data_IF_475949470064
#
_entry.id   IF_475949470064
#
_cell.length_a   1.000
_cell.length_b   1.000
_cell.length_c   1.000
_cell.angle_alpha   90.00
_cell.angle_beta   90.00
_cell.angle_gamma   90.00
#
_symmetry.space_group_name_H-M   'P 1'
#
loop_
_entity.id
_entity.type
_entity.pdbx_description
1 polymer ?
#
# COMPACT_ATOMS: atom_id res chain seq x y z
N UNK A 1 14.66 1.27 25.38
CA UNK A 1 14.59 2.64 24.69
C UNK A 1 15.18 2.27 23.61
N UNK A 2 14.78 2.65 22.16
CA UNK A 2 14.92 2.62 20.82
C UNK A 2 15.94 3.32 20.34
N UNK A 3 16.83 2.74 19.12
CA UNK A 3 17.69 3.31 19.06
C UNK A 3 17.72 4.95 18.22
N UNK A 4 18.23 5.97 19.01
CA UNK A 4 18.24 6.98 18.36
C UNK A 4 19.60 7.16 17.04
N UNK A 5 18.36 7.61 15.78
CA UNK A 5 18.49 8.16 14.93
C UNK A 5 19.61 9.58 14.73
N UNK A 6 20.01 9.55 12.99
CA UNK A 6 21.02 10.37 13.09
C UNK A 6 20.91 11.71 13.40
N UNK A 7 21.59 12.65 15.03
CA UNK A 7 21.50 13.73 14.88
C UNK A 7 22.02 14.15 14.28
N UNK A 8 21.43 15.89 13.40
CA UNK A 8 22.14 16.64 12.63
C UNK A 8 23.36 17.36 13.46
N UNK A 9 23.78 18.36 12.96
CA UNK A 9 25.29 18.99 13.20
C UNK A 9 24.94 19.74 14.47
N UNK A 10 23.47 20.01 15.21
CA UNK A 10 23.00 20.55 16.41
C UNK A 10 22.72 19.61 17.73
N UNK A 11 23.03 18.24 17.26
CA UNK A 11 22.95 17.32 18.37
C UNK A 11 21.89 16.70 18.81
N UNK A 12 21.23 16.11 19.73
CA UNK A 12 19.97 15.84 20.52
C UNK A 12 18.83 17.06 20.62
N UNK A 13 19.23 18.09 20.62
CA UNK A 13 18.08 19.14 20.44
C UNK A 13 18.03 20.38 19.03
N UNK A 14 19.18 20.18 18.10
CA UNK A 14 18.97 20.72 16.47
C UNK A 14 17.52 20.33 15.36
N UNK A 15 17.27 20.71 14.66
CA UNK A 15 16.14 20.28 13.97
C UNK A 15 17.43 18.66 13.38
N UNK A 16 16.42 17.88 12.97
CA UNK A 16 16.83 16.33 12.59
C UNK A 16 17.62 16.44 11.11
N UNK A 17 18.97 15.80 11.28
CA UNK A 17 19.92 15.80 9.59
C UNK A 17 18.70 15.39 9.27
N UNK A 18 18.81 16.67 7.75
CA UNK A 18 18.79 16.03 6.69
C UNK A 18 19.44 15.13 5.43
N UNK A 19 18.94 13.92 5.19
CA UNK A 19 19.98 13.22 4.68
C UNK A 19 19.56 12.83 2.91
N UNK A 20 20.30 13.42 2.00
CA UNK A 20 20.24 13.12 0.81
C UNK A 20 21.24 12.05 0.48
N UNK A 21 20.85 11.00 -0.50
CA UNK A 21 21.01 9.71 -1.08
C UNK A 21 20.47 8.58 -1.50
N UNK A 22 20.85 8.17 -1.76
CA UNK A 22 20.42 6.79 -3.09
C UNK A 22 20.10 5.29 -2.04
N UNK A 23 19.70 4.69 -1.96
CA UNK A 23 19.13 3.42 -1.19
C UNK A 23 18.62 2.43 -2.42
N UNK A 24 19.58 1.40 -2.41
CA UNK A 24 19.80 0.43 -3.02
C UNK A 24 19.07 -0.82 -2.73
N UNK A 25 18.26 -1.12 -1.67
CA UNK A 25 18.30 -1.96 -1.08
C UNK A 25 16.52 -1.79 -0.19
N UNK A 26 16.09 -2.29 0.55
CA UNK A 26 15.06 -2.48 1.43
C UNK A 26 15.18 -1.08 2.27
N UNK A 27 13.67 -0.12 1.86
CA UNK A 27 13.75 0.78 3.06
C UNK A 27 12.62 0.16 3.91
N UNK A 28 12.32 0.26 5.61
CA UNK A 28 11.86 0.02 6.00
C UNK A 28 11.25 1.68 7.05
N UNK A 29 10.43 2.19 6.38
CA UNK A 29 9.99 3.23 7.64
C UNK A 29 8.92 2.76 8.99
N UNK A 30 9.01 3.17 9.76
CA UNK A 30 8.05 3.14 11.06
C UNK A 30 6.88 3.95 11.43
N UNK A 31 7.30 4.63 10.47
CA UNK A 31 5.94 6.20 10.49
C UNK A 31 5.51 6.17 9.17
N UNK A 32 4.87 7.73 8.96
CA UNK A 32 4.59 8.19 7.86
C UNK A 32 5.84 8.76 6.93
N UNK A 33 5.49 8.36 5.36
CA UNK A 33 6.63 9.05 4.54
C UNK A 33 5.42 10.40 3.81
N UNK A 34 5.91 11.29 4.05
CA UNK A 34 5.46 12.34 3.25
C UNK A 34 6.63 12.83 1.95
N UNK A 35 5.88 12.84 0.76
CA UNK A 35 6.64 13.00 -0.65
C UNK A 35 5.71 13.59 -1.03
N UNK A 36 6.27 14.66 -2.07
CA UNK A 36 5.43 15.21 -2.84
C UNK A 36 4.97 14.15 -4.03
N UNK A 37 5.71 13.25 -4.88
CA UNK A 37 5.40 12.24 -5.51
C UNK A 37 5.89 10.63 -4.96
N UNK A 38 5.63 9.76 -5.38
CA UNK A 38 5.74 8.74 -5.55
C UNK A 38 6.29 7.86 -6.72
N UNK A 39 7.60 7.55 -7.30
CA UNK A 39 7.25 6.72 -8.90
C UNK A 39 7.97 5.25 -8.56
N UNK A 40 7.34 4.42 -9.08
CA UNK A 40 7.99 3.27 -8.59
C UNK A 40 8.05 2.52 -10.16
N UNK A 41 9.10 2.10 -10.00
CA UNK A 41 9.75 0.95 -11.64
C UNK A 41 8.47 -0.18 -11.72
N UNK A 42 7.94 0.18 -12.85
CA UNK A 42 7.13 -0.73 -13.48
C UNK A 42 7.04 -1.16 -15.14
N UNK A 43 8.39 -1.26 -15.56
CA UNK A 43 8.26 -1.37 -17.30
C UNK A 43 8.30 -3.10 -16.65
N UNK A 44 7.76 -3.46 -18.52
CA UNK A 44 7.42 -4.18 -18.54
C UNK A 44 8.71 -5.53 -18.43
N UNK A 45 9.59 -5.06 -19.08
CA UNK A 45 11.07 -5.91 -18.93
C UNK A 45 11.29 -6.33 -17.55
N UNK A 46 10.73 -5.59 -16.39
CA UNK A 46 11.44 -6.07 -15.26
C UNK A 46 9.84 -6.96 -14.74
N UNK A 47 8.99 -7.04 -15.40
CA UNK A 47 8.15 -8.20 -14.91
C UNK A 47 7.53 -9.08 -15.76
N UNK A 48 7.38 -10.50 -15.40
CA UNK A 48 6.94 -12.01 -16.24
C UNK A 48 5.78 -12.69 -15.56
N UNK A 49 4.91 -12.88 -16.11
CA UNK A 49 3.88 -14.10 -15.92
C UNK A 49 2.66 -13.12 -15.85
N UNK A 50 2.20 -12.82 -16.47
CA UNK A 50 1.55 -11.72 -16.71
C UNK A 50 -0.47 -12.39 -16.59
N UNK A 51 -0.89 -11.71 -15.67
CA UNK A 51 -2.60 -12.38 -15.08
C UNK A 51 -3.43 -11.32 -15.31
N UNK A 52 -4.65 -11.37 -15.97
CA UNK A 52 -5.71 -10.35 -15.55
C UNK A 52 -6.01 -10.90 -14.03
N UNK A 53 -6.51 -9.94 -13.57
CA UNK A 53 -7.23 -9.62 -12.06
C UNK A 53 -8.47 -10.31 -12.44
N UNK A 54 -8.89 -11.32 -12.80
CA UNK A 54 -10.40 -11.34 -12.64
C UNK A 54 -11.59 -11.60 -11.59
N UNK A 55 -12.07 -11.56 -11.43
CA UNK A 55 -13.34 -11.73 -10.87
C UNK A 55 -13.19 -10.12 -9.87
N UNK A 56 -12.63 -9.16 -10.38
CA UNK A 56 -11.83 -7.77 -9.55
C UNK A 56 -13.27 -7.14 -9.14
N UNK A 57 -14.33 -6.77 -9.56
CA UNK A 57 -15.91 -6.46 -9.24
C UNK A 57 -15.86 -6.91 -8.09
N UNK A 58 -16.24 -8.59 -7.92
CA UNK A 58 -16.78 -9.14 -6.65
C UNK A 58 -15.62 -9.25 -5.57
N UNK A 59 -14.46 -9.05 -6.20
CA UNK A 59 -13.56 -9.17 -4.92
C UNK A 59 -13.70 -7.85 -4.08
N UNK A 60 -13.71 -6.35 -5.15
CA UNK A 60 -13.49 -5.15 -4.23
C UNK A 60 -14.96 -5.09 -3.75
N UNK A 61 -16.32 -5.43 -4.34
CA UNK A 61 -17.48 -5.72 -3.08
C UNK A 61 -17.43 -6.22 -2.03
N UNK A 62 -16.72 -7.67 -1.83
CA UNK A 62 -16.15 -7.96 -0.31
C UNK A 62 -15.00 -6.87 0.40
N UNK A 63 -14.63 -6.11 -0.37
CA UNK A 63 -13.63 -5.34 0.61
C UNK A 63 -14.29 -3.97 1.09
N UNK A 64 -13.79 -3.58 2.75
CA UNK A 64 -14.41 -2.77 3.20
C UNK A 64 -13.23 -1.44 3.26
N UNK A 65 -13.48 -0.51 3.11
CA UNK A 65 -12.80 1.14 3.07
C UNK A 65 -13.45 1.44 4.43
N UNK A 66 -12.48 1.33 5.49
CA UNK A 66 -12.43 1.88 6.94
C UNK A 66 -11.68 3.20 7.46
N UNK A 67 -12.81 3.83 8.45
CA UNK A 67 -11.53 4.82 9.16
C UNK A 67 -11.04 4.21 10.63
N UNK A 68 -9.52 4.62 10.94
CA UNK A 68 -9.90 3.20 11.92
C UNK A 68 -8.64 4.43 12.86
N UNK A 69 -8.03 4.30 13.82
CA UNK A 69 -7.16 5.29 14.50
C UNK A 69 -5.96 3.90 14.25
N UNK A 70 -3.97 4.89 14.21
CA UNK A 70 -3.15 3.70 14.05
C UNK A 70 -2.06 4.58 14.95
N UNK A 71 -1.83 3.39 15.78
CA UNK A 71 -0.70 3.68 17.20
C UNK A 71 0.16 4.34 16.28
N UNK A 72 0.70 5.91 16.67
CA UNK A 72 2.01 6.76 15.94
C UNK A 72 2.54 7.06 17.68
N UNK A 73 3.94 6.55 18.23
CA UNK A 73 4.55 7.33 18.96
C UNK A 73 4.38 7.28 20.08
N UNK A 74 3.03 5.96 20.36
CA UNK A 74 2.75 6.16 21.63
C UNK A 74 1.13 6.96 21.36
N UNK A 75 0.63 7.43 20.59
CA UNK A 75 -0.62 7.98 20.14
C UNK A 75 -1.51 7.47 19.25
N UNK A 76 -2.57 7.35 19.10
CA UNK A 76 -3.65 7.38 18.39
C UNK A 76 -3.99 8.16 17.38
N UNK A 77 -3.90 7.98 15.86
CA UNK A 77 -3.77 8.79 15.04
C UNK A 77 -4.88 8.41 14.11
N UNK A 78 -5.93 9.38 13.77
CA UNK A 78 -7.33 9.19 12.96
C UNK A 78 -6.69 8.71 11.47
N UNK A 79 -6.72 7.94 10.91
CA UNK A 79 -6.51 7.47 9.45
C UNK A 79 -7.76 6.68 8.97
N UNK A 80 -7.22 6.27 7.61
CA UNK A 80 -8.19 5.04 6.67
C UNK A 80 -7.96 4.25 5.78
N UNK A 81 -8.11 3.92 5.43
CA UNK A 81 -7.67 2.63 3.95
C UNK A 81 -8.86 1.07 4.65
N UNK A 82 -7.49 0.52 4.25
CA UNK A 82 -7.93 -1.17 4.29
C UNK A 82 -7.31 -2.12 5.05
N UNK A 83 -8.33 -3.42 6.22
CA UNK A 83 -7.54 -3.89 6.85
C UNK A 83 -6.74 -4.52 6.43
N UNK A 84 -5.28 -5.63 6.31
CA UNK A 84 -4.59 -6.40 5.98
C UNK A 84 -5.58 -7.40 5.52
N UNK A 85 -6.16 -7.79 6.94
CA UNK A 85 -7.14 -9.37 7.14
C UNK A 85 -7.73 -9.58 6.35
N UNK A 86 -8.81 -8.66 6.38
CA UNK A 86 -9.81 -8.73 5.22
C UNK A 86 -9.51 -8.68 3.54
N UNK A 87 -8.57 -7.94 2.96
CA UNK A 87 -7.35 -8.29 2.04
C UNK A 87 -7.33 -9.99 1.67
N UNK A 88 -6.24 -10.16 3.01
CA UNK A 88 -5.71 -11.79 2.94
C UNK A 88 -6.78 -12.83 2.36
N UNK A 89 -8.51 -12.19 3.20
CA UNK A 89 -9.10 -13.20 2.40
C UNK A 89 -9.75 -13.00 1.14
N UNK A 90 -9.46 -11.71 0.81
CA UNK A 90 -9.71 -12.24 -0.68
C UNK A 90 -8.79 -12.26 -1.84
N UNK A 91 -7.49 -11.54 -1.52
CA UNK A 91 -6.54 -11.35 -2.75
C UNK A 91 -5.07 -11.19 -1.60
N UNK A 92 -4.82 -12.20 -1.02
CA UNK A 92 -3.58 -13.00 -0.11
C UNK A 92 -2.45 -12.59 -1.06
N UNK A 93 -2.20 -12.54 -2.42
CA UNK A 93 -1.04 -12.42 -2.89
C UNK A 93 -0.40 -10.72 -2.74
N UNK A 94 -1.72 -9.63 -2.32
CA UNK A 94 -1.63 -8.46 -1.79
C UNK A 94 -1.37 -8.51 -0.33
N UNK A 95 -0.41 -9.06 0.31
CA UNK A 95 -0.61 -9.17 1.78
C UNK A 95 0.77 -9.73 2.08
N UNK A 96 1.28 -8.97 2.87
CA UNK A 96 2.43 -9.38 3.05
C UNK A 96 3.05 -9.19 4.57
N UNK A 97 3.73 -10.10 5.71
CA UNK A 97 4.01 -10.62 6.75
C UNK A 97 5.40 -9.83 7.07
N UNK A 98 5.23 -9.19 7.95
CA UNK A 98 6.40 -8.61 8.79
C UNK A 98 7.42 -9.72 8.85
N UNK A 99 8.97 -9.63 8.86
CA UNK A 99 9.87 -10.03 9.34
C UNK A 99 9.29 -10.32 10.93
N UNK A 100 9.49 -9.22 11.57
CA UNK A 100 9.87 -8.48 13.27
C UNK A 100 8.47 -8.71 13.58
N UNK A 101 7.79 -9.67 14.07
CA UNK A 101 5.85 -9.46 15.63
C UNK A 101 4.97 -9.90 14.29
N UNK A 102 5.27 -10.45 12.85
CA UNK A 102 4.06 -11.25 11.92
C UNK A 102 2.89 -10.13 11.98
N UNK A 103 3.17 -9.04 11.91
CA UNK A 103 1.90 -8.03 11.23
C UNK A 103 2.19 -7.91 10.09
N UNK A 104 0.74 -7.18 9.20
CA UNK A 104 0.37 -7.61 7.68
C UNK A 104 1.16 -6.35 7.36
N UNK A 105 1.26 -6.27 6.24
CA UNK A 105 1.38 -5.10 5.27
C UNK A 105 1.34 -5.21 3.91
N UNK A 106 -0.26 -3.92 3.02
CA UNK A 106 -0.49 -4.09 1.90
C UNK A 106 0.29 -3.72 0.94
N UNK A 107 0.55 -4.42 -0.41
CA UNK A 107 0.72 -3.87 -1.73
C UNK A 107 -0.30 -3.39 -2.30
N UNK A 108 -0.49 -1.83 -1.64
CA UNK A 108 -1.47 -0.75 -2.78
C UNK A 108 -1.39 -0.44 -4.07
N UNK A 109 -0.22 -1.20 -4.48
CA UNK A 109 0.05 -1.05 -6.14
C UNK A 109 -0.64 -1.97 -7.00
N UNK A 110 -0.74 -3.32 -6.25
CA UNK A 110 -2.04 -4.13 -6.60
C UNK A 110 -3.20 -3.85 -6.26
N UNK A 111 -3.67 -3.23 -5.08
CA UNK A 111 -4.75 -3.12 -5.20
C UNK A 111 -5.14 -1.55 -6.29
N UNK A 112 -4.69 -0.76 -6.60
CA UNK A 112 -5.11 -0.08 -7.75
C UNK A 112 -4.87 -0.58 -9.05
N UNK A 113 -4.41 -2.02 -9.25
CA UNK A 113 -4.74 -3.13 -10.34
C UNK A 113 -6.09 -3.85 -10.51
N UNK A 114 -6.30 -3.88 -9.51
CA UNK A 114 -7.40 -4.39 -9.11
C UNK A 114 -8.99 -3.61 -9.06
N UNK A 115 -8.80 -2.44 -8.62
CA UNK A 115 -9.42 -1.20 -8.76
C UNK A 115 -9.58 -0.96 -10.50
N UNK A 116 -8.79 -1.06 -11.30
CA UNK A 116 -8.58 -0.96 -12.74
C UNK A 116 -9.49 -2.22 -13.46
N UNK A 117 -9.41 -3.32 -12.60
CA UNK A 117 -10.06 -4.60 -13.94
C UNK A 117 -11.69 -4.40 -13.22
N UNK A 118 -11.41 -3.99 -11.95
CA UNK A 118 -13.21 -3.70 -11.16
C UNK A 118 -14.42 -2.31 -12.28
N UNK A 119 -13.58 -1.83 -12.64
CA UNK A 119 -13.95 -0.65 -13.34
C UNK A 119 -14.71 -1.37 -15.07
N UNK A 120 -13.48 -1.93 -15.44
CA UNK A 120 -13.51 -2.44 -16.52
C UNK A 120 -14.91 -3.52 -16.57
N UNK A 121 -14.96 -4.59 -15.55
CA UNK A 121 -15.85 -5.40 -14.87
C UNK A 121 -17.33 -4.96 -15.22
N UNK A 122 -17.18 -3.96 -14.50
CA UNK A 122 -18.52 -2.97 -14.42
C UNK A 122 -19.14 -2.11 -15.37
N UNK A 123 -17.96 -1.71 -16.58
CA UNK A 123 -18.24 -1.31 -17.93
C UNK A 123 -18.80 -2.13 -18.49
N UNK A 124 -18.55 -3.70 -18.57
CA UNK A 124 -18.80 -4.63 -19.36
C UNK A 124 -20.11 -5.28 -19.19
N UNK A 125 -20.64 -5.20 -17.89
CA UNK A 125 -21.83 -5.42 -17.26
C UNK A 125 -23.12 -4.33 -17.80
N UNK A 126 -22.76 -3.34 -17.44
CA UNK A 126 -23.34 -1.90 -17.83
C UNK A 126 -23.75 -1.86 -19.56
N UNK A 127 -22.33 -2.85 -20.45
CA UNK A 127 -23.00 -2.62 -21.90
C UNK A 127 -23.61 -3.63 -22.28
N UNK A 128 -23.49 -5.06 -21.36
CA UNK A 128 -24.48 -6.44 -21.75
C UNK A 128 -26.03 -5.67 -21.43
N UNK A 129 -26.13 -5.27 -20.30
CA UNK A 129 -27.50 -4.30 -19.58
C UNK A 129 -28.28 -3.47 -20.36
N UNK A 130 -27.23 -3.03 -21.22
CA UNK A 130 -27.57 -1.57 -22.49
C UNK A 130 -27.70 -2.33 -23.60
N UNK A 131 -27.79 -3.49 -24.25
CA UNK A 131 -27.61 -3.98 -25.31
C UNK A 131 -26.72 -3.30 -26.25
N UNK A 132 -25.61 -2.45 -25.90
CA UNK A 132 -24.69 -2.11 -26.64
C UNK A 132 -23.29 -3.52 -26.36
N UNK A 133 -23.63 -4.57 -27.15
CA UNK A 133 -22.27 -5.53 -27.36
C UNK A 133 -21.67 -5.12 -28.41
#
# INVERSE_FOLDING_TARGET
MGPRGFTGPAGPAGPTGAVSGTVYGDLTVTGNIYTNDTYIRSDRRSKRNFRTMGGALDKVDKLNGQLYEVQTRGRFVRSGGLIAQDVQAVLPDLVTADEDGGLLRLNYNGITGLLVEAVKELRAELRQLRGVA
#
